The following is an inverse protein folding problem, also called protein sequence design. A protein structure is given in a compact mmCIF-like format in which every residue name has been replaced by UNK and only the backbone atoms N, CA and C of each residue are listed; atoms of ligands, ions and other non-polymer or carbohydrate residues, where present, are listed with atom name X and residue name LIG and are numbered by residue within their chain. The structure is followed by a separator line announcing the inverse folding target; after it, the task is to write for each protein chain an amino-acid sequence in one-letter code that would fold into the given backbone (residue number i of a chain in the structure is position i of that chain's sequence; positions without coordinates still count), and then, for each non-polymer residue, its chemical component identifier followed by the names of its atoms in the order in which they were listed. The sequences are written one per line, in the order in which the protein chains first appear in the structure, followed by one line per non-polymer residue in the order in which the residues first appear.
data_IF_568552764345
#
_entry.id   IF_568552764345
#
_cell.length_a   1.000
_cell.length_b   1.000
_cell.length_c   1.000
_cell.angle_alpha   90.00
_cell.angle_beta   90.00
_cell.angle_gamma   90.00
#
_symmetry.space_group_name_H-M   'P 1'
#
loop_
_entity.id
_entity.type
_entity.pdbx_description
1 polymer ?
#
# COMPACT_ATOMS: atom_id res chain seq x y z
N UNK A 1 17.12 17.33 3.43
CA UNK A 1 16.23 17.27 2.62
C UNK A 1 14.84 17.05 3.84
N UNK A 2 14.03 17.14 3.70
CA UNK A 2 12.32 17.32 4.36
C UNK A 2 12.01 15.60 4.39
N UNK A 3 12.37 14.97 6.05
CA UNK A 3 11.30 14.00 5.64
C UNK A 3 10.48 13.76 5.72
N UNK A 4 9.70 12.70 4.51
CA UNK A 4 8.19 12.71 4.87
C UNK A 4 8.01 11.33 6.11
N UNK A 5 7.03 11.99 6.82
CA UNK A 5 6.31 11.58 8.37
C UNK A 5 5.28 10.80 7.74
N UNK A 6 4.95 9.58 8.31
CA UNK A 6 4.15 8.57 8.46
C UNK A 6 2.37 9.12 8.92
N UNK A 7 2.41 10.20 9.38
CA UNK A 7 1.33 10.95 9.77
C UNK A 7 1.04 12.05 8.78
N UNK A 8 2.01 12.64 7.64
CA UNK A 8 1.29 13.22 6.69
C UNK A 8 0.86 12.29 5.56
N UNK A 9 1.47 11.13 4.87
CA UNK A 9 1.28 9.86 4.28
C UNK A 9 -0.20 9.35 4.88
N UNK A 10 -0.64 9.26 5.98
CA UNK A 10 -1.96 9.14 6.58
C UNK A 10 -2.60 10.61 6.07
N UNK A 11 -2.87 11.33 6.43
CA UNK A 11 -3.56 12.80 5.59
C UNK A 11 -4.04 12.66 4.51
N UNK A 12 -2.91 12.51 3.68
CA UNK A 12 -3.00 12.76 2.41
C UNK A 12 -3.67 11.00 1.92
N UNK A 13 -3.71 10.11 2.39
CA UNK A 13 -4.61 9.10 2.28
C UNK A 13 -5.81 9.13 2.52
N UNK A 14 -6.28 9.45 3.67
CA UNK A 14 -7.43 10.19 4.04
C UNK A 14 -8.29 10.73 3.18
N UNK A 15 -7.65 11.56 2.70
CA UNK A 15 -8.57 12.72 1.03
C UNK A 15 -9.02 11.59 0.29
N UNK A 16 -8.66 10.32 -0.32
CA UNK A 16 -9.01 9.62 -0.95
C UNK A 16 -9.96 8.97 -0.71
N UNK A 17 -10.11 8.45 1.08
CA UNK A 17 -10.91 7.58 2.00
C UNK A 17 -11.20 8.06 3.52
N UNK A 18 -11.96 9.26 3.27
CA UNK A 18 -12.07 9.77 4.67
C UNK A 18 -12.42 8.97 6.04
N UNK A 19 -13.28 8.32 5.58
CA UNK A 19 -13.66 7.41 6.75
C UNK A 19 -12.45 5.59 7.42
N UNK A 20 -11.82 6.02 6.54
CA UNK A 20 -10.78 4.70 6.59
C UNK A 20 -10.17 5.02 8.18
N UNK A 21 -9.35 3.90 8.44
CA UNK A 21 -8.80 3.70 9.35
C UNK A 21 -7.07 3.27 8.61
N UNK A 22 -6.00 3.80 8.92
CA UNK A 22 -4.94 3.42 8.12
C UNK A 22 -3.45 3.62 8.92
N UNK A 23 -2.75 2.70 8.56
CA UNK A 23 -1.68 2.20 9.17
C UNK A 23 -0.68 2.54 8.57
N UNK A 24 0.31 3.42 8.82
CA UNK A 24 1.82 3.41 8.11
C UNK A 24 2.85 3.28 8.50
N UNK A 25 3.66 2.28 7.99
CA UNK A 25 4.96 1.92 8.08
C UNK A 25 6.10 2.97 7.09
N UNK A 26 6.90 3.34 7.73
CA UNK A 26 8.19 3.45 6.69
C UNK A 26 9.07 2.40 6.88
N UNK A 27 9.35 1.59 5.68
CA UNK A 27 10.36 0.27 5.48
C UNK A 27 11.81 0.66 5.97
N UNK A 28 12.26 1.84 5.60
CA UNK A 28 13.48 2.27 5.41
C UNK A 28 14.06 2.88 6.39
N UNK A 29 12.98 3.45 7.37
CA UNK A 29 13.38 5.07 7.74
C UNK A 29 14.03 6.22 7.47
N UNK A 30 13.82 6.14 6.31
CA UNK A 30 14.28 7.32 5.15
C UNK A 30 12.96 8.40 4.54
N UNK A 31 11.76 7.77 4.68
CA UNK A 31 10.49 8.59 4.53
C UNK A 31 10.09 9.01 3.07
N UNK A 32 10.68 7.63 2.37
CA UNK A 32 10.64 7.84 0.89
C UNK A 32 10.02 6.58 0.73
N UNK A 33 10.02 5.21 1.31
CA UNK A 33 9.29 4.00 1.28
C UNK A 33 8.78 3.66 2.01
N UNK A 34 7.34 3.49 1.73
CA UNK A 34 5.87 3.51 2.67
C UNK A 34 5.28 2.05 2.76
N UNK A 35 4.71 1.36 3.47
CA UNK A 35 4.02 0.36 3.42
C UNK A 35 2.66 0.90 3.92
N UNK A 36 1.66 0.74 3.35
CA UNK A 36 0.27 1.21 4.26
C UNK A 36 -1.05 0.32 3.72
N UNK A 37 -1.46 0.33 5.18
CA UNK A 37 -2.93 -0.46 5.72
C UNK A 37 -3.85 0.58 4.99
N UNK A 38 -4.52 0.24 4.66
CA UNK A 38 -5.92 1.86 4.51
C UNK A 38 -7.19 0.05 4.45
N UNK A 39 -7.83 0.39 5.72
CA UNK A 39 -9.54 -0.32 6.11
C UNK A 39 -10.47 0.59 5.97
N UNK A 40 -11.29 0.32 5.34
CA UNK A 40 -12.96 1.04 5.28
C UNK A 40 -13.56 -0.48 5.12
N UNK A 41 -15.12 0.23 5.52
CA UNK A 41 -16.07 -0.74 5.01
C UNK A 41 -16.67 -0.14 3.49
N UNK A 42 -16.16 0.57 3.45
CA UNK A 42 -16.69 1.44 2.01
C UNK A 42 -15.85 0.11 0.73
N UNK A 43 -14.83 -0.57 1.16
CA UNK A 43 -14.42 -1.41 0.01
C UNK A 43 -15.41 -2.70 -0.19
N UNK A 44 -15.98 -2.94 0.59
CA UNK A 44 -16.78 -3.71 0.31
C UNK A 44 -17.16 -4.30 -0.81
N UNK A 45 -17.52 -5.29 -1.72
CA UNK A 45 -17.74 -5.33 -2.92
C UNK A 45 -16.97 -4.76 -4.13
N UNK A 46 -15.72 -3.54 -3.78
CA UNK A 46 -15.14 -3.04 -4.83
C UNK A 46 -14.14 -4.38 -5.03
N UNK A 47 -13.56 -4.55 -6.18
CA UNK A 47 -12.37 -4.76 -6.65
C UNK A 47 -10.73 -4.43 -5.87
N UNK A 48 -10.29 -5.63 -5.45
CA UNK A 48 -8.84 -4.88 -5.06
C UNK A 48 -8.02 -4.06 -5.53
N UNK A 49 -7.70 -4.15 -7.02
CA UNK A 49 -7.06 -2.99 -7.88
C UNK A 49 -7.99 -1.53 -7.91
N UNK A 50 -9.60 -1.49 -7.84
CA UNK A 50 -10.13 -0.42 -7.77
C UNK A 50 -9.92 0.45 -6.51
N UNK A 51 -9.73 0.20 -5.29
CA UNK A 51 -9.51 0.39 -4.25
C UNK A 51 -7.75 1.15 -4.40
N UNK A 52 -7.32 0.23 -4.62
CA UNK A 52 -6.15 0.79 -4.61
C UNK A 52 -5.81 1.72 -5.29
N UNK A 53 -6.47 1.66 -7.10
CA UNK A 53 -6.58 3.26 -7.73
C UNK A 53 -7.07 4.26 -7.30
N UNK A 54 -8.27 4.30 -6.30
CA UNK A 54 -8.62 4.87 -6.05
C UNK A 54 -7.91 6.09 -4.48
N UNK A 55 -6.98 5.73 -3.87
CA UNK A 55 -5.67 5.62 -3.16
C UNK A 55 -4.90 6.48 -4.06
N UNK A 56 -3.92 5.63 -4.96
CA UNK A 56 -3.33 5.88 -5.87
C UNK A 56 -3.84 7.28 -6.73
N UNK A 57 -5.04 7.52 -6.81
CA UNK A 57 -5.10 8.84 -7.91
C UNK A 57 -4.91 10.40 -6.80
N UNK A 58 -5.61 10.13 -5.34
CA UNK A 58 -4.25 11.22 -4.74
C UNK A 58 -3.00 11.10 -4.21
N UNK A 59 -2.30 10.00 -4.32
CA UNK A 59 -0.56 9.81 -3.62
C UNK A 59 -0.24 10.08 -5.84
N UNK A 60 -0.58 9.85 -6.41
CA UNK A 60 0.50 9.70 -7.29
C UNK A 60 1.16 11.23 -8.21
N UNK A 61 0.58 12.02 -7.30
CA UNK A 61 1.19 13.43 -8.21
C UNK A 61 2.82 13.31 -6.92
N UNK A 62 2.36 12.66 -5.77
CA UNK A 62 3.55 12.91 -4.68
C UNK A 62 4.52 11.96 -5.00
N UNK A 63 4.91 11.04 -6.08
CA UNK A 63 5.49 10.07 -6.43
C UNK A 63 5.76 9.92 -8.00
N UNK A 64 7.70 10.19 -8.12
CA UNK A 64 8.18 9.66 -6.94
C UNK A 64 8.83 10.52 -6.19
N UNK A 65 8.46 11.91 -6.08
CA UNK A 65 9.09 12.31 -5.13
C UNK A 65 7.68 13.91 -4.74
N UNK A 66 8.10 13.74 -3.36
CA UNK A 66 8.79 13.25 -2.18
C UNK A 66 8.51 11.94 -1.61
N UNK A 67 7.36 11.29 -2.24
CA UNK A 67 7.37 9.38 -2.10
C UNK A 67 8.16 8.63 -3.20
N UNK A 68 9.26 8.33 -3.06
CA UNK A 68 9.59 7.30 -4.17
C UNK A 68 8.73 5.67 -4.46
N UNK A 69 8.30 5.22 -3.38
CA UNK A 69 7.22 3.88 -3.32
C UNK A 69 6.39 3.89 -2.12
N UNK A 70 5.33 3.29 -3.13
CA UNK A 70 4.10 2.81 -1.85
C UNK A 70 3.63 1.55 -2.31
N UNK A 71 3.57 0.75 -1.13
CA UNK A 71 2.79 -0.50 -0.95
C UNK A 71 1.52 -0.27 -0.40
N UNK A 72 0.47 -0.52 -1.17
CA UNK A 72 -0.97 -0.44 -0.73
C UNK A 72 -1.64 -1.65 -0.22
N UNK A 73 -1.99 -1.89 0.73
CA UNK A 73 -2.98 -2.86 1.04
C UNK A 73 -4.49 -2.46 1.49
N UNK A 74 -5.04 -2.60 0.90
CA UNK A 74 -6.85 -1.48 1.05
C UNK A 74 -7.76 -2.98 1.13
N UNK A 75 -8.21 -2.79 2.31
CA UNK A 75 -8.99 -4.26 3.28
C UNK A 75 -10.04 -3.58 3.58
N UNK A 76 -11.11 -4.49 3.75
CA UNK A 76 -12.36 -4.07 4.70
C UNK A 76 -11.66 -4.80 6.17
N UNK A 77 -12.38 -3.93 7.32
CA UNK A 77 -12.32 -4.64 8.59
C UNK A 77 -12.08 -5.89 8.51
N UNK A 78 -12.95 -6.83 8.64
CA UNK A 78 -13.15 -8.59 8.36
C UNK A 78 -11.58 -9.14 7.95
N UNK A 79 -11.49 -8.51 6.45
CA UNK A 79 -10.44 -8.82 5.80
C UNK A 79 -8.97 -8.55 6.44
N UNK A 80 -8.66 -7.73 7.15
CA UNK A 80 -7.79 -7.19 8.00
C UNK A 80 -7.08 -7.57 9.24
N UNK A 81 -8.17 -8.07 10.14
CA UNK A 81 -8.33 -9.49 11.37
C UNK A 81 -7.43 -10.44 10.68
N UNK A 82 -8.00 -10.74 9.27
CA UNK A 82 -7.46 -12.31 9.09
C UNK A 82 -6.08 -12.09 8.52
N UNK A 83 -5.58 -11.13 7.79
CA UNK A 83 -4.32 -10.64 7.22
C UNK A 83 -3.18 -10.81 7.86
N UNK A 84 -2.74 -10.88 8.96
CA UNK A 84 -1.87 -10.51 9.81
C UNK A 84 -0.19 -9.34 9.56
N UNK A 85 0.51 -9.44 9.33
CA UNK A 85 1.51 -8.79 9.17
C UNK A 85 1.45 -8.57 7.35
N UNK A 86 1.27 -7.31 6.82
CA UNK A 86 1.25 -7.61 5.23
C UNK A 86 2.47 -6.80 4.70
N UNK A 87 3.29 -5.94 5.17
CA UNK A 87 4.32 -5.54 5.12
C UNK A 87 5.27 -6.14 4.33
N UNK A 88 5.28 -5.14 2.59
CA UNK A 88 6.23 -6.14 1.75
C UNK A 88 7.15 -5.00 0.97
N UNK A 89 8.24 -4.94 1.27
CA UNK A 89 9.21 -4.77 0.50
C UNK A 89 10.10 -4.84 -0.32
N UNK A 90 9.80 -4.28 -1.91
CA UNK A 90 10.12 -4.86 -2.93
C UNK A 90 11.67 -3.99 -3.14
N UNK A 91 12.27 -3.24 -2.31
CA UNK A 91 13.29 -2.87 -3.17
C UNK A 91 14.21 -2.58 -1.68
N UNK A 92 14.04 -3.27 -0.51
CA UNK A 92 14.98 -3.61 0.74
C UNK A 92 15.63 -4.75 0.29
N UNK A 93 16.07 -5.58 -0.53
CA UNK A 93 17.25 -6.83 -0.58
C UNK A 93 16.92 -7.97 -0.40
N UNK A 94 15.62 -8.08 -0.56
CA UNK A 94 15.08 -9.16 -0.23
C UNK A 94 15.09 -10.33 -1.33
N UNK A 95 14.77 -11.55 -1.65
CA UNK A 95 14.58 -12.07 -2.57
C UNK A 95 12.97 -11.95 -3.23
N UNK A 96 12.47 -10.79 -3.82
CA UNK A 96 11.07 -10.46 -4.36
C UNK A 96 10.91 -12.43 -5.08
N UNK A 97 9.76 -12.35 -4.47
CA UNK A 97 9.24 -13.83 -5.48
C UNK A 97 8.70 -13.25 -6.74
N UNK A 98 10.36 -13.60 -8.33
CA UNK A 98 10.25 -13.82 -8.91
C UNK A 98 9.38 -15.08 -9.68
N UNK A 99 8.11 -14.63 -9.99
CA UNK A 99 7.30 -15.45 -10.38
C UNK A 99 7.51 -16.58 -11.42
N UNK A 100 8.43 -17.84 -10.83
CA UNK A 100 8.48 -19.15 -11.41
C UNK A 100 7.87 -19.36 -12.38
N UNK A 101 8.35 -18.89 -13.60
CA UNK A 101 7.12 -19.31 -14.87
C UNK A 101 6.24 -20.59 -14.64
N UNK A 102 5.24 -20.30 -14.41
CA UNK A 102 4.52 -21.56 -14.13
C UNK A 102 4.77 -22.36 -15.61
N UNK A 103 5.42 -23.28 -15.44
CA UNK A 103 5.44 -24.07 -17.23
C UNK A 103 3.95 -24.74 -16.87
N UNK A 104 3.12 -24.64 -17.81
CA UNK A 104 1.95 -24.74 -18.36
C UNK A 104 2.78 -26.28 -18.75
N UNK A 105 1.77 -27.43 -18.35
CA UNK A 105 2.17 -29.05 -18.79
C UNK A 105 1.13 -28.47 -19.65
N UNK A 106 1.68 -29.04 -21.27
CA UNK A 106 0.59 -29.13 -22.29
C UNK A 106 0.97 -30.42 -22.16
N UNK A 107 -0.87 -30.86 -22.43
CA UNK A 107 -0.92 -32.28 -22.88
C UNK A 107 -0.27 -33.54 -23.64
#
# INVERSE_FOLDING_TARGET
MSMVEAAWIEAEVLKAVPEAHVEVIDLHGSGDHFHVRVISETFEGVRPLQRQKQVLAVMKQHIPHPVHALDLKCMTPAQAETAGDTAFDPHGGGQGVHIRRIQRNKE
#
